data_IF_282384484515
#
_entry.id   IF_282384484515
#
_cell.length_a   1.000
_cell.length_b   1.000
_cell.length_c   1.000
_cell.angle_alpha   90.00
_cell.angle_beta   90.00
_cell.angle_gamma   90.00
#
_symmetry.space_group_name_H-M   'P 1'
#
loop_
_entity.id
_entity.type
_entity.pdbx_description
1 polymer ?
#
# COMPACT_ATOMS: atom_id res chain seq x y z
N UNK A 1 14.76 13.77 13.56
CA UNK A 1 13.26 12.79 14.05
C UNK A 1 12.56 13.42 13.01
N UNK A 2 12.52 14.87 12.98
CA UNK A 2 11.28 15.86 11.73
C UNK A 2 11.53 15.00 10.19
N UNK A 3 12.44 14.82 10.01
CA UNK A 3 12.76 14.22 8.48
C UNK A 3 12.97 12.73 8.50
N UNK A 4 13.02 12.05 9.46
CA UNK A 4 12.79 10.79 9.20
C UNK A 4 11.29 10.24 9.34
N UNK A 5 10.10 11.04 9.91
CA UNK A 5 8.38 11.41 10.06
C UNK A 5 8.28 11.52 8.45
N UNK A 6 8.42 12.62 8.01
CA UNK A 6 8.94 13.19 6.45
C UNK A 6 8.85 11.92 5.57
N UNK A 7 9.67 11.14 6.09
CA UNK A 7 10.06 10.21 5.03
C UNK A 7 9.40 9.16 5.33
N UNK A 8 8.89 8.61 6.00
CA UNK A 8 7.73 7.90 6.34
C UNK A 8 6.56 8.23 6.02
N UNK A 9 6.21 9.22 6.29
CA UNK A 9 5.04 9.93 4.95
C UNK A 9 5.30 9.83 4.06
N UNK A 10 6.35 10.18 3.20
CA UNK A 10 6.66 9.81 1.79
C UNK A 10 6.13 8.68 1.34
N UNK A 11 6.78 7.51 2.29
CA UNK A 11 6.55 6.11 1.66
C UNK A 11 5.05 6.00 1.66
N UNK A 12 4.74 6.03 2.82
CA UNK A 12 3.38 5.69 3.16
C UNK A 12 2.31 6.14 1.63
N UNK A 13 2.77 7.65 0.83
CA UNK A 13 1.62 8.27 0.02
C UNK A 13 2.04 7.63 -1.27
N UNK A 14 3.46 7.46 -0.85
CA UNK A 14 3.94 6.49 -2.75
C UNK A 14 3.40 4.88 -2.55
N UNK A 15 2.99 3.95 -1.20
CA UNK A 15 2.21 2.92 -1.07
C UNK A 15 0.66 3.21 -1.46
N UNK A 16 0.15 4.28 -0.99
CA UNK A 16 -1.02 4.66 -1.09
C UNK A 16 -1.62 4.87 -2.96
N UNK A 17 -0.65 5.49 -3.25
CA UNK A 17 -0.45 5.56 -4.72
C UNK A 17 -0.66 4.37 -5.47
N UNK A 18 0.55 3.50 -4.75
CA UNK A 18 0.73 2.29 -5.58
C UNK A 18 -0.91 1.55 -5.60
N UNK A 19 -0.97 1.78 -4.45
CA UNK A 19 -2.77 0.61 -4.38
C UNK A 19 -3.63 1.51 -5.27
N UNK A 20 -3.78 2.90 -5.50
CA UNK A 20 -4.88 3.14 -6.09
C UNK A 20 -4.81 2.61 -7.24
N UNK A 21 -3.17 3.18 -8.29
CA UNK A 21 -2.96 2.65 -9.34
C UNK A 21 -3.28 1.55 -9.55
N UNK A 22 -3.53 -0.04 -8.55
CA UNK A 22 -3.16 -0.96 -8.86
C UNK A 22 -4.94 -1.09 -8.86
N UNK A 23 -6.10 -0.40 -8.19
CA UNK A 23 -7.21 -0.96 -8.09
C UNK A 23 -8.17 -0.26 -9.23
N UNK A 24 -7.78 0.86 -9.87
CA UNK A 24 -7.69 1.09 -11.18
C UNK A 24 -7.13 0.14 -12.43
N UNK A 25 -6.50 -0.41 -12.26
CA UNK A 25 -5.87 -1.70 -13.25
C UNK A 25 -6.65 -3.05 -12.85
N UNK A 26 -7.19 -2.90 -11.95
CA UNK A 26 -7.89 -4.20 -11.71
C UNK A 26 -9.50 -3.80 -12.06
N UNK A 27 -10.11 -2.56 -12.08
CA UNK A 27 -11.31 -2.18 -12.66
C UNK A 27 -11.44 -2.37 -13.96
N UNK A 28 -10.38 -1.90 -14.82
CA UNK A 28 -10.00 -2.05 -16.20
C UNK A 28 -10.01 -3.04 -16.72
N UNK A 29 -9.25 -4.98 -15.52
CA UNK A 29 -9.43 -6.03 -16.40
C UNK A 29 -10.93 -6.57 -16.23
N UNK A 30 -11.94 -6.34 -14.90
CA UNK A 30 -12.13 -6.65 -14.43
C UNK A 30 -13.65 -6.50 -15.67
N UNK A 31 -13.83 -4.57 -16.18
CA UNK A 31 -14.17 -4.13 -17.51
C UNK A 31 -13.92 -5.02 -18.62
N UNK A 32 -12.68 -5.41 -18.99
CA UNK A 32 -12.61 -6.31 -20.48
C UNK A 32 -13.06 -7.42 -20.67
N UNK A 33 -12.82 -8.50 -19.01
CA UNK A 33 -13.25 -9.75 -19.07
C UNK A 33 -14.70 -9.37 -19.51
N UNK A 34 -15.85 -8.67 -18.64
CA UNK A 34 -16.86 -8.29 -19.06
C UNK A 34 -17.38 -8.28 -20.42
N UNK A 35 -16.76 -7.92 -21.21
CA UNK A 35 -16.66 -7.48 -22.70
C UNK A 35 -16.16 -8.27 -23.88
N UNK A 36 -15.65 -9.17 -22.92
CA UNK A 36 -14.71 -10.75 -24.00
C UNK A 36 -13.78 -10.09 -24.90
N UNK A 37 -13.04 -8.92 -23.98
CA UNK A 37 -12.16 -7.81 -25.30
C UNK A 37 -10.51 -8.51 -25.67
N UNK A 38 -10.26 -8.47 -26.65
CA UNK A 38 -8.48 -9.11 -26.36
C UNK A 38 -7.84 -8.60 -25.69
N UNK A 39 -8.34 -6.71 -24.91
CA UNK A 39 -6.87 -6.94 -24.39
C UNK A 39 -6.36 -7.12 -22.76
N UNK A 40 -7.03 -8.44 -22.72
CA UNK A 40 -6.78 -9.03 -21.36
C UNK A 40 -5.31 -9.28 -20.95
N UNK A 41 -4.55 -9.65 -21.89
CA UNK A 41 -3.13 -9.53 -21.66
C UNK A 41 -2.49 -8.92 -21.65
N UNK A 42 -2.80 -7.72 -22.30
CA UNK A 42 -2.31 -6.55 -21.83
C UNK A 42 -2.31 -6.13 -20.56
N UNK A 43 -3.56 -5.87 -19.82
CA UNK A 43 -4.12 -5.93 -18.49
C UNK A 43 -3.03 -6.71 -17.37
N UNK A 44 -2.69 -7.95 -17.63
CA UNK A 44 -2.34 -8.63 -16.90
C UNK A 44 -0.22 -8.52 -17.12
N UNK A 45 0.35 -7.92 -18.05
CA UNK A 45 1.40 -7.10 -17.98
C UNK A 45 1.52 -5.87 -16.99
N UNK A 46 0.61 -5.44 -17.41
CA UNK A 46 0.08 -4.17 -16.34
C UNK A 46 0.44 -4.31 -14.90
N UNK A 47 -0.49 -4.99 -14.59
CA UNK A 47 -1.19 -5.87 -13.16
C UNK A 47 0.69 -6.20 -12.71
N UNK A 48 1.24 -7.05 -13.37
CA UNK A 48 2.14 -7.93 -12.94
C UNK A 48 3.63 -6.22 -12.65
N UNK A 49 3.16 -5.60 -13.59
CA UNK A 49 4.52 -4.06 -13.87
C UNK A 49 4.06 -3.32 -12.03
N UNK A 50 2.65 -3.47 -11.73
CA UNK A 50 2.04 -2.72 -11.16
C UNK A 50 2.42 -3.39 -9.67
N UNK A 51 2.06 -4.76 -9.68
CA UNK A 51 2.68 -5.17 -7.93
C UNK A 51 4.32 -5.41 -7.59
N UNK A 52 5.00 -5.40 -8.92
CA UNK A 52 6.76 -4.66 -8.75
C UNK A 52 7.07 -3.55 -7.92
N UNK A 53 5.49 -2.29 -8.54
CA UNK A 53 5.80 -1.36 -7.76
C UNK A 53 5.58 -1.20 -6.09
N UNK A 54 4.08 -2.06 -6.03
CA UNK A 54 3.68 -1.89 -4.87
C UNK A 54 4.76 -2.66 -3.49
N UNK A 55 5.56 -3.62 -4.57
CA UNK A 55 6.34 -4.55 -3.58
C UNK A 55 7.62 -3.83 -3.25
N UNK A 56 7.82 -2.83 -3.98
CA UNK A 56 9.13 -2.12 -3.64
C UNK A 56 8.59 -0.58 -2.73
N UNK A 57 7.45 -0.08 -3.00
CA UNK A 57 6.84 0.96 -2.11
C UNK A 57 6.91 0.32 -0.94
N UNK A 58 6.75 -1.14 -0.49
CA UNK A 58 6.09 -1.33 1.06
C UNK A 58 7.73 -1.74 1.32
N UNK A 59 8.87 -2.30 0.55
CA UNK A 59 10.21 -2.01 1.57
C UNK A 59 10.75 -1.01 2.19
N UNK A 60 10.17 -0.11 1.09
CA UNK A 60 10.54 1.14 1.18
C UNK A 60 10.04 1.70 2.56
N UNK A 61 8.98 1.93 2.76
CA UNK A 61 8.25 2.15 3.68
C UNK A 61 8.37 0.70 5.33
N UNK A 62 8.65 -0.20 4.71
CA UNK A 62 9.03 -1.18 6.20
C UNK A 62 10.61 -0.47 6.65
N UNK A 63 11.60 -0.17 5.50
CA UNK A 63 13.03 0.60 5.94
C UNK A 63 12.84 1.78 6.63
N UNK A 64 11.99 2.85 6.22
CA UNK A 64 11.96 4.25 6.87
C UNK A 64 11.18 3.78 7.69
N UNK A 65 10.22 2.77 8.49
CA UNK A 65 9.38 2.44 10.16
C UNK A 65 10.71 2.45 10.42
N UNK A 66 11.73 1.23 10.20
CA UNK A 66 11.86 0.55 11.48
C UNK A 66 13.52 1.40 11.42
N UNK A 67 14.04 2.05 10.67
CA UNK A 67 14.80 3.33 11.07
C UNK A 67 13.80 4.50 11.68
N UNK A 68 13.20 4.68 11.67
CA UNK A 68 12.04 5.64 13.13
C UNK A 68 12.14 5.22 14.13
N UNK A 69 11.68 3.63 14.18
CA UNK A 69 11.64 2.96 15.00
C UNK A 69 12.64 3.08 16.13
N UNK A 70 13.83 2.33 15.33
CA UNK A 70 15.16 2.65 16.05
C UNK A 70 15.86 3.84 16.80
N UNK A 71 15.43 5.24 15.96
CA UNK A 71 15.53 6.44 16.61
C UNK A 71 14.70 6.55 18.03
N UNK A 72 13.11 5.84 18.22
CA UNK A 72 12.72 6.27 19.13
C UNK A 72 12.65 5.20 20.48
N UNK A 73 13.84 3.77 20.27
CA UNK A 73 13.63 3.04 20.72
C UNK A 73 12.66 2.20 21.34
N UNK A 74 12.43 1.91 19.87
CA UNK A 74 10.80 1.12 19.60
C UNK A 74 11.47 -0.13 19.31
N UNK A 75 10.99 -1.20 20.13
CA UNK A 75 11.71 -2.62 19.60
C UNK A 75 10.80 -3.94 18.41
N UNK A 76 9.69 -3.16 18.93
CA UNK A 76 8.65 -3.26 17.60
C UNK A 76 8.15 -2.70 16.63
N UNK A 77 9.01 -2.46 15.55
CA UNK A 77 8.26 -1.37 14.40
C UNK A 77 7.04 -1.63 14.02
N UNK A 78 6.72 -2.70 13.84
CA UNK A 78 5.42 -3.27 13.28
C UNK A 78 4.06 -2.62 14.15
N UNK A 79 4.68 -2.18 15.52
CA UNK A 79 3.40 -2.11 16.08
C UNK A 79 2.88 -0.14 16.31
N UNK A 80 2.27 -0.02 15.17
CA UNK A 80 1.54 1.37 14.87
C UNK A 80 1.30 1.82 15.77
N UNK A 81 0.33 1.72 17.33
CA UNK A 81 0.37 2.36 18.66
C UNK A 81 1.78 2.85 19.04
N UNK A 82 2.59 2.24 19.16
CA UNK A 82 4.03 2.19 19.96
C UNK A 82 4.65 3.24 19.43
N UNK A 83 4.77 3.04 17.99
CA UNK A 83 4.90 4.27 17.04
C UNK A 83 4.43 5.62 17.28
N UNK A 84 2.58 5.60 17.18
CA UNK A 84 2.31 7.00 17.20
C UNK A 84 2.29 7.54 19.04
N UNK A 85 2.67 6.87 19.50
CA UNK A 85 2.77 7.16 21.16
C UNK A 85 3.79 8.20 21.72
N UNK A 86 5.64 7.73 20.98
CA UNK A 86 6.37 8.29 20.64
C UNK A 86 6.42 8.89 19.60
N UNK A 87 5.68 9.99 18.31
CA UNK A 87 5.96 10.91 17.68
C UNK A 87 5.39 12.14 18.54
N UNK A 88 5.26 13.31 17.98
CA UNK A 88 5.09 14.54 18.09
C UNK A 88 3.52 14.52 17.18
N UNK A 89 2.67 15.35 17.93
CA UNK A 89 1.25 15.18 17.97
C UNK A 89 0.38 15.93 17.06
N UNK A 90 1.37 16.31 16.05
CA UNK A 90 1.13 17.02 15.06
C UNK A 90 1.45 16.22 13.99
N UNK A 91 1.96 15.43 13.81
CA UNK A 91 2.18 13.99 12.95
C UNK A 91 1.20 13.08 13.39
N UNK A 92 1.00 12.89 14.57
CA UNK A 92 0.10 11.51 15.03
C UNK A 92 -1.50 11.02 13.85
N UNK A 93 -2.06 12.05 13.89
CA UNK A 93 -3.11 12.15 12.94
C UNK A 93 -2.71 12.06 11.19
N UNK A 94 -2.26 12.42 10.97
CA UNK A 94 -1.67 12.14 9.54
C UNK A 94 -0.98 10.61 9.15
N UNK A 95 -0.09 9.81 10.58
CA UNK A 95 0.22 8.83 10.02
C UNK A 95 -0.92 7.65 10.32
N UNK A 96 -1.41 8.15 11.30
CA UNK A 96 -3.15 7.23 11.78
C UNK A 96 -3.69 7.15 10.19
N UNK A 97 -4.03 8.21 9.57
CA UNK A 97 -5.02 8.39 8.72
C UNK A 97 -4.36 7.63 7.44
N UNK A 98 -2.59 8.07 7.20
CA UNK A 98 -2.19 6.96 6.42
C UNK A 98 -2.17 5.83 6.21
N UNK A 99 -2.11 4.91 7.77
CA UNK A 99 -2.01 3.65 7.67
C UNK A 99 -3.21 3.20 7.76
N UNK A 100 -4.26 3.62 8.14
CA UNK A 100 -5.34 3.07 8.13
C UNK A 100 -5.96 3.10 6.54
N UNK A 101 -5.54 4.04 5.85
CA UNK A 101 -6.31 4.16 4.23
C UNK A 101 -4.91 2.90 3.65
N UNK A 102 -3.55 3.10 3.53
CA UNK A 102 -3.52 1.98 3.26
C UNK A 102 -3.83 0.76 3.15
N UNK A 103 -3.68 0.02 4.41
CA UNK A 103 -4.08 -0.81 5.06
C UNK A 103 -6.30 -1.18 4.34
N UNK A 104 -6.88 -0.08 3.71
CA UNK A 104 -7.96 -0.20 3.77
C UNK A 104 -7.77 -0.44 2.00
N UNK A 105 -6.95 0.00 1.29
CA UNK A 105 -6.84 -0.35 0.00
C UNK A 105 -6.41 -1.81 -0.43
N UNK A 106 -5.13 -2.08 0.43
CA UNK A 106 -4.58 -3.18 0.42
C UNK A 106 -6.01 -4.16 0.46
N UNK A 107 -6.57 -4.65 1.35
CA UNK A 107 -7.76 -5.17 1.79
C UNK A 107 -8.67 -5.30 0.97
N UNK A 108 -8.74 -4.07 -0.40
CA UNK A 108 -9.69 -4.02 -1.50
C UNK A 108 -8.82 -4.91 -2.25
N UNK A 109 -7.65 -4.62 -2.69
CA UNK A 109 -6.37 -5.23 -3.38
C UNK A 109 -7.00 -6.74 -3.67
N UNK A 110 -7.32 -7.35 -2.42
CA UNK A 110 -6.72 -9.01 -2.01
C UNK A 110 -8.28 -8.92 -2.49
N UNK A 111 -8.99 -8.71 -1.54
CA UNK A 111 -10.15 -8.71 -1.82
C UNK A 111 -11.03 -9.12 -3.81
N UNK A 112 -10.64 -8.06 -4.40
CA UNK A 112 -10.45 -8.16 -6.05
C UNK A 112 -9.86 -9.38 -6.64
N UNK A 113 -8.52 -9.56 -6.60
CA UNK A 113 -7.17 -10.61 -6.90
C UNK A 113 -8.31 -11.97 -6.41
N UNK A 114 -8.78 -11.91 -5.16
CA UNK A 114 -9.53 -13.31 -4.80
C UNK A 114 -10.43 -13.61 -5.93
N UNK A 115 -11.26 -12.81 -5.57
CA UNK A 115 -12.30 -12.79 -6.84
C UNK A 115 -12.25 -13.35 -8.09
N UNK A 116 -10.91 -12.54 -9.13
CA UNK A 116 -10.48 -13.15 -10.07
C UNK A 116 -9.82 -14.48 -9.94
N UNK A 117 -9.21 -15.23 -8.95
CA UNK A 117 -9.18 -16.47 -8.67
C UNK A 117 -10.17 -17.64 -8.63
N UNK A 118 -11.75 -16.87 -8.27
CA UNK A 118 -12.89 -17.85 -8.10
C UNK A 118 -13.75 -17.58 -9.18
N UNK A 119 -13.24 -17.53 -10.79
CA UNK A 119 -14.39 -17.24 -11.57
C UNK A 119 -15.37 -18.82 -12.23
N UNK A 120 -15.00 -19.90 -10.77
CA UNK A 120 -15.42 -21.20 -11.54
C UNK A 120 -15.63 -22.36 -10.47
N UNK A 121 -16.19 -21.98 -9.69
CA UNK A 121 -16.87 -22.62 -8.39
C UNK A 121 -18.30 -22.34 -8.57
#
# INVERSE_FOLDING_TARGET
MNRSVERLVAALREELTEYGEMLVLLDQQQAAMNRQTRDLRQCGESIDAQFRAITQAVRRREEEQRQLAAQLGIEDPTALPALLSRLPSEYQPLLDALFQENSRLLSRIQQRTASFKNPLS
#
